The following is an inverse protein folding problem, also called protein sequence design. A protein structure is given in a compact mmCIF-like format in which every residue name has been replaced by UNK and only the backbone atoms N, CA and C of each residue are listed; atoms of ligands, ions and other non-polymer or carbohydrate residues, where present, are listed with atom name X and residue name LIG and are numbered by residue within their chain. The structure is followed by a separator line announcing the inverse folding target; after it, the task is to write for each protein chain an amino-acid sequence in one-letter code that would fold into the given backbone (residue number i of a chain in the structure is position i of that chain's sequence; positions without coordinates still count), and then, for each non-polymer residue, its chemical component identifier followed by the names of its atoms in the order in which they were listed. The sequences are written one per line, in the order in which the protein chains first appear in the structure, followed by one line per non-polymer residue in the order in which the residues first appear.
data_IF_322403708834
#
_entry.id   IF_322403708834
#
_cell.length_a   1.000
_cell.length_b   1.000
_cell.length_c   1.000
_cell.angle_alpha   90.00
_cell.angle_beta   90.00
_cell.angle_gamma   90.00
#
_symmetry.space_group_name_H-M   'P 1'
#
loop_
_entity.id
_entity.type
_entity.pdbx_description
1 polymer ?
#
# COMPACT_ATOMS: atom_id res chain seq x y z
N UNK A 1 10.85 -6.49 -9.84
CA UNK A 1 9.45 -6.78 -11.08
C UNK A 1 9.09 -7.86 -10.78
N UNK A 2 7.41 -8.14 -10.27
CA UNK A 2 7.24 -9.43 -10.56
C UNK A 2 5.90 -9.22 -11.62
N UNK A 3 5.16 -10.54 -12.20
CA UNK A 3 4.26 -10.31 -12.94
C UNK A 3 3.12 -9.80 -12.85
N UNK A 4 2.72 -9.45 -11.92
CA UNK A 4 1.47 -8.51 -11.28
C UNK A 4 1.84 -7.03 -11.16
N UNK A 5 3.11 -6.80 -10.56
CA UNK A 5 3.17 -5.36 -10.24
C UNK A 5 4.89 -4.76 -10.52
N UNK A 6 5.15 -3.82 -10.18
CA UNK A 6 6.66 -3.05 -9.86
C UNK A 6 6.43 -2.28 -8.57
N UNK A 7 7.79 -3.21 -7.80
CA UNK A 7 7.85 -2.66 -6.36
C UNK A 7 9.04 -2.02 -6.39
N UNK A 8 9.18 -0.74 -6.75
CA UNK A 8 10.13 0.12 -5.65
C UNK A 8 10.48 0.46 -4.45
N UNK A 9 11.87 -0.37 -3.68
CA UNK A 9 11.72 -0.01 -2.22
C UNK A 9 12.76 1.26 -1.92
N UNK A 10 12.61 1.78 -0.82
CA UNK A 10 12.99 2.64 -0.01
C UNK A 10 13.35 2.63 1.37
N UNK A 11 14.15 3.41 2.38
CA UNK A 11 14.65 2.90 3.25
C UNK A 11 13.55 2.73 3.94
N UNK A 12 12.04 3.62 4.71
CA UNK A 12 11.33 4.10 4.87
C UNK A 12 9.83 3.54 4.08
N UNK A 13 9.82 3.28 2.59
CA UNK A 13 8.72 3.05 2.11
C UNK A 13 8.55 2.42 1.05
N UNK A 14 7.99 1.48 0.53
CA UNK A 14 7.63 0.76 -0.95
C UNK A 14 6.66 1.57 -1.63
N UNK A 15 7.06 2.04 -3.09
CA UNK A 15 5.88 2.03 -4.24
C UNK A 15 5.65 0.90 -4.77
N UNK A 16 3.97 0.73 -4.84
CA UNK A 16 3.85 -0.54 -5.53
C UNK A 16 3.01 0.17 -6.92
N UNK A 17 3.18 -0.24 -7.67
CA UNK A 17 2.41 -0.11 -9.19
C UNK A 17 1.71 -1.04 -9.79
N UNK A 18 0.44 -1.80 -9.02
CA UNK A 18 -0.13 -2.75 -10.10
C UNK A 18 -0.34 -2.39 -11.10
N UNK A 19 -0.35 -4.05 -12.22
CA UNK A 19 -0.80 -4.26 -13.57
C UNK A 19 -2.44 -3.93 -14.01
N UNK A 20 -2.93 -3.27 -14.74
CA UNK A 20 -4.13 -3.14 -15.50
C UNK A 20 -4.56 -4.46 -15.59
N UNK A 21 -5.97 -4.57 -14.92
CA UNK A 21 -6.89 -5.55 -14.70
C UNK A 21 -6.49 -6.63 -13.95
N UNK A 22 -5.18 -6.58 -12.81
CA UNK A 22 -5.26 -7.46 -11.98
C UNK A 22 -6.24 -7.82 -11.09
N UNK A 23 -6.39 -8.46 -9.56
CA UNK A 23 -7.27 -8.09 -8.84
C UNK A 23 -6.57 -9.32 -7.65
N UNK A 24 -6.75 -7.79 -6.64
CA UNK A 24 -5.53 -8.18 -5.73
C UNK A 24 -6.45 -8.97 -4.25
N UNK A 25 -6.55 -10.47 -4.51
CA UNK A 25 -6.89 -11.35 -3.57
C UNK A 25 -6.18 -11.80 -2.91
N UNK A 26 -6.23 -12.65 -1.85
CA UNK A 26 -5.36 -13.31 -0.73
C UNK A 26 -4.18 -13.59 -0.87
N UNK A 27 -4.21 -14.58 -2.29
CA UNK A 27 -3.02 -14.92 -2.81
C UNK A 27 -2.22 -14.08 -2.91
N UNK A 28 -2.44 -12.96 -3.94
CA UNK A 28 -1.76 -11.56 -4.34
C UNK A 28 -1.39 -11.42 -2.99
N UNK A 29 -2.10 -10.79 -2.07
CA UNK A 29 -1.76 -10.24 -1.21
C UNK A 29 -0.48 -10.78 -0.06
N UNK A 30 -0.84 -11.95 -0.17
CA UNK A 30 0.10 -12.93 0.92
C UNK A 30 1.77 -13.12 -0.14
N UNK A 31 1.52 -13.02 -1.51
CA UNK A 31 2.58 -12.36 -1.76
C UNK A 31 3.68 -11.34 -1.63
N UNK A 32 2.98 -10.21 -1.59
CA UNK A 32 3.06 -8.89 -1.36
C UNK A 32 3.97 -8.96 0.08
N UNK A 33 2.75 -9.42 0.82
CA UNK A 33 3.40 -9.54 2.51
C UNK A 33 4.71 -10.29 2.70
N UNK A 34 5.18 -11.05 2.34
CA UNK A 34 5.97 -12.54 1.81
C UNK A 34 7.45 -11.51 1.78
N UNK A 35 7.33 -10.58 0.10
CA UNK A 35 8.30 -10.35 0.11
C UNK A 35 8.48 -8.93 0.60
N UNK A 36 7.68 -8.02 1.24
CA UNK A 36 7.84 -6.93 1.94
C UNK A 36 8.66 -7.31 3.71
N UNK A 37 8.10 -8.50 3.86
CA UNK A 37 9.11 -8.92 5.00
C UNK A 37 10.27 -9.71 5.08
N UNK A 38 10.56 -10.19 3.97
CA UNK A 38 11.89 -10.52 3.44
C UNK A 38 12.89 -8.85 3.58
N UNK A 39 12.44 -8.41 2.87
CA UNK A 39 12.95 -6.95 2.38
C UNK A 39 12.90 -5.88 4.06
N UNK A 40 12.70 -5.71 4.69
CA UNK A 40 12.15 -4.50 6.12
C UNK A 40 12.13 -5.55 7.25
N UNK A 41 13.36 -5.27 7.87
CA UNK A 41 13.34 -5.33 9.47
C UNK A 41 12.92 -4.31 10.40
N UNK A 42 12.30 -3.20 10.02
CA UNK A 42 12.35 -2.09 10.56
C UNK A 42 10.53 -1.59 9.97
N UNK A 43 9.96 -0.55 10.45
CA UNK A 43 8.58 -0.25 10.07
C UNK A 43 9.22 -0.22 8.73
N UNK A 44 8.28 0.19 7.73
CA UNK A 44 7.65 1.36 6.73
C UNK A 44 6.19 1.47 6.23
N UNK A 45 6.50 2.42 5.46
CA UNK A 45 4.93 2.46 4.79
C UNK A 45 4.61 2.15 3.80
N UNK A 46 3.55 1.01 3.38
CA UNK A 46 3.29 0.93 1.91
C UNK A 46 2.00 1.94 0.78
N UNK A 47 2.84 1.92 0.04
CA UNK A 47 2.76 3.07 -0.89
C UNK A 47 2.11 2.76 -2.59
N UNK A 48 0.82 2.33 -2.54
CA UNK A 48 0.18 1.77 -3.80
C UNK A 48 -0.21 3.25 -4.78
N UNK A 49 0.79 3.46 -6.09
CA UNK A 49 0.57 4.10 -6.59
C UNK A 49 -0.29 3.37 -8.55
N UNK A 50 -1.35 4.33 -7.78
CA UNK A 50 -2.65 3.61 -8.76
C UNK A 50 -2.55 4.06 -10.49
N UNK A 51 -1.71 4.01 -10.67
CA UNK A 51 -1.62 4.50 -12.27
C UNK A 51 -2.42 4.11 -13.42
N UNK A 52 -3.13 2.57 -12.92
CA UNK A 52 -3.57 1.44 -13.94
C UNK A 52 -5.39 1.29 -12.97
N UNK A 53 -5.96 1.09 -13.41
CA UNK A 53 -7.22 0.10 -13.25
C UNK A 53 -7.06 -1.38 -13.01
N UNK A 54 -7.50 -1.72 -11.75
CA UNK A 54 -7.10 -2.98 -11.07
C UNK A 54 -8.17 -2.81 -9.89
N UNK A 55 -8.80 -4.21 -9.19
CA UNK A 55 -9.69 -4.36 -8.59
C UNK A 55 -8.89 -4.61 -6.91
N UNK A 56 -9.58 -4.75 -5.97
CA UNK A 56 -8.72 -4.96 -4.37
C UNK A 56 -9.93 -6.00 -3.36
N UNK A 57 -9.73 -6.95 -3.17
CA UNK A 57 -10.57 -7.42 -2.29
C UNK A 57 -10.33 -6.96 -0.76
N UNK A 58 -11.50 -6.04 -0.25
CA UNK A 58 -11.36 -5.45 1.14
C UNK A 58 -11.03 -6.59 2.13
N UNK A 59 -11.05 -7.52 1.92
CA UNK A 59 -11.08 -8.53 3.34
C UNK A 59 -9.66 -8.73 3.27
N UNK A 60 -8.86 -8.79 2.25
CA UNK A 60 -7.23 -8.59 2.68
C UNK A 60 -6.89 -7.53 3.99
N UNK A 61 -7.60 -6.64 4.00
CA UNK A 61 -6.80 -5.76 4.92
C UNK A 61 -6.65 -6.24 6.51
N UNK A 62 -7.66 -6.69 6.62
CA UNK A 62 -7.43 -7.02 8.29
C UNK A 62 -6.56 -7.90 8.40
N UNK A 63 -5.82 -8.77 7.34
CA UNK A 63 -4.37 -9.40 8.06
C UNK A 63 -3.80 -8.77 7.68
N UNK A 64 -3.32 -8.09 6.36
CA UNK A 64 -2.70 -7.03 6.55
C UNK A 64 -2.04 -6.01 7.24
N UNK A 65 -3.32 -5.62 8.11
CA UNK A 65 -3.08 -5.06 9.37
C UNK A 65 -2.05 -5.59 9.98
N UNK A 66 -2.13 -6.81 10.46
CA UNK A 66 -1.40 -7.48 11.28
C UNK A 66 -0.10 -7.82 11.07
N UNK A 67 0.60 -7.26 10.12
CA UNK A 67 1.96 -7.27 9.57
C UNK A 67 2.89 -6.59 10.14
N UNK A 68 3.61 -7.00 11.20
CA UNK A 68 4.55 -6.65 12.02
C UNK A 68 5.10 -5.12 11.78
N UNK A 69 5.85 -5.18 10.62
CA UNK A 69 6.44 -4.28 10.49
C UNK A 69 5.76 -3.00 9.46
N UNK A 70 4.92 -3.12 9.03
CA UNK A 70 3.65 -2.15 8.27
C UNK A 70 3.14 -1.16 9.30
N UNK A 71 3.61 0.02 9.37
CA UNK A 71 3.33 1.19 10.36
C UNK A 71 2.11 1.85 9.25
N UNK A 72 2.04 1.60 7.78
CA UNK A 72 0.83 2.71 7.37
C UNK A 72 0.58 2.31 5.93
N UNK A 73 -0.13 2.55 5.50
CA UNK A 73 -0.98 2.60 3.91
C UNK A 73 -1.49 3.60 3.23
N UNK A 74 -0.76 3.81 2.28
CA UNK A 74 -1.35 5.06 1.24
C UNK A 74 -1.64 5.27 -0.21
N UNK A 75 -2.72 5.36 -0.20
CA UNK A 75 -3.43 5.07 -2.10
C UNK A 75 -3.21 6.77 -2.74
N UNK A 76 -2.36 6.35 -3.65
CA UNK A 76 -2.49 7.49 -4.47
C UNK A 76 -2.96 7.48 -5.75
N UNK A 77 -3.83 8.17 -6.56
CA UNK A 77 -4.53 8.48 -6.86
C UNK A 77 -4.98 9.70 -7.69
N UNK A 78 -5.09 9.96 -8.89
CA UNK A 78 -5.81 11.03 -8.84
C UNK A 78 -7.25 11.12 -10.05
N UNK A 79 -7.29 9.49 -10.04
CA UNK A 79 -8.91 9.09 -10.68
C UNK A 79 -10.04 9.42 -9.43
N UNK A 80 -11.39 9.65 -9.57
CA UNK A 80 -12.06 9.77 -8.74
C UNK A 80 -13.05 8.54 -8.16
N UNK A 81 -13.13 7.69 -8.90
CA UNK A 81 -13.27 6.08 -8.50
C UNK A 81 -12.61 5.70 -8.07
N UNK A 82 -11.31 5.47 -8.41
CA UNK A 82 -10.16 4.91 -7.86
C UNK A 82 -10.03 5.46 -6.09
N UNK A 83 -10.26 6.74 -5.74
CA UNK A 83 -10.19 7.60 -4.84
C UNK A 83 -11.41 6.96 -3.61
N UNK A 84 -12.61 7.13 -4.66
CA UNK A 84 -13.83 6.55 -3.37
C UNK A 84 -13.74 5.08 -3.19
N UNK A 85 -12.86 3.86 -4.25
CA UNK A 85 -12.97 2.39 -3.74
C UNK A 85 -11.91 2.42 -2.52
N UNK A 86 -10.86 3.41 -2.43
CA UNK A 86 -9.67 3.62 -1.46
C UNK A 86 -10.32 4.06 -0.07
N UNK A 87 -11.66 4.82 -0.10
CA UNK A 87 -12.32 5.17 1.38
C UNK A 87 -12.99 4.08 1.96
N UNK A 88 -13.59 2.93 0.95
CA UNK A 88 -14.34 1.68 1.67
C UNK A 88 -12.91 1.02 1.71
N UNK A 89 -11.75 0.78 1.37
CA UNK A 89 -10.74 -0.12 1.42
C UNK A 89 -10.09 0.20 3.28
N UNK A 90 -10.42 1.77 3.47
CA UNK A 90 -9.94 2.05 4.09
C UNK A 90 -10.40 1.73 5.67
N UNK A 91 -11.84 1.18 5.11
CA UNK A 91 -12.39 0.90 6.68
C UNK A 91 -12.47 -0.48 7.09
N UNK A 92 -11.36 -1.25 6.60
CA UNK A 92 -11.10 -2.68 6.68
C UNK A 92 -9.49 -2.79 7.08
N UNK A 93 -9.08 -1.44 7.54
CA UNK A 93 -7.32 -1.48 7.85
C UNK A 93 -7.71 -0.52 9.02
N UNK A 94 -6.60 -1.09 10.01
CA UNK A 94 -6.89 -0.80 11.40
C UNK A 94 -5.56 -0.31 11.97
N UNK A 95 -4.62 0.50 10.88
CA UNK A 95 -3.66 1.32 10.88
C UNK A 95 -4.01 2.42 10.40
N UNK A 96 -3.10 3.53 10.48
CA UNK A 96 -2.98 4.75 9.27
C UNK A 96 -3.24 4.38 8.39
N UNK A 97 -4.29 4.86 7.20
CA UNK A 97 -4.36 4.80 6.04
C UNK A 97 -4.78 6.15 5.07
N UNK A 98 -4.40 6.49 4.26
CA UNK A 98 -3.77 7.83 3.99
C UNK A 98 -4.26 7.94 1.83
N UNK A 99 -4.88 8.96 1.50
CA UNK A 99 -5.21 8.81 0.30
C UNK A 99 -5.04 10.11 -0.36
N UNK A 100 -3.82 10.08 -1.25
CA UNK A 100 -3.12 11.40 -1.88
C UNK A 100 -3.92 11.28 -3.13
N UNK A 101 -3.68 12.51 -3.81
CA UNK A 101 -3.61 12.85 -5.15
C UNK A 101 -2.63 12.65 -5.77
N UNK A 102 -1.35 13.11 -5.08
CA UNK A 102 0.08 13.30 -5.58
C UNK A 102 1.19 12.49 -4.74
N UNK A 103 1.76 11.76 -5.50
CA UNK A 103 2.89 10.68 -4.83
C UNK A 103 3.92 11.81 -3.56
N UNK A 104 3.93 12.97 -4.09
CA UNK A 104 5.02 13.19 -3.14
C UNK A 104 4.43 13.68 -2.22
N UNK A 105 2.94 13.80 -1.99
CA UNK A 105 2.39 14.15 -0.69
C UNK A 105 2.51 12.91 0.05
N UNK A 106 1.94 11.38 -0.68
CA UNK A 106 2.11 10.37 0.15
C UNK A 106 3.58 10.16 0.67
N UNK A 107 4.68 10.28 -0.16
CA UNK A 107 6.07 10.26 0.71
C UNK A 107 6.06 11.05 2.00
N UNK A 108 5.99 12.28 1.65
CA UNK A 108 6.15 13.27 2.93
C UNK A 108 5.24 12.57 3.75
N UNK A 109 4.07 12.14 4.10
CA UNK A 109 3.46 11.47 4.78
C UNK A 109 4.13 10.36 5.62
N UNK A 110 4.29 9.62 4.59
CA UNK A 110 5.17 8.00 4.91
C UNK A 110 6.18 8.63 5.75
N UNK A 111 7.12 9.62 5.39
CA UNK A 111 8.76 9.84 6.38
C UNK A 111 7.90 10.10 7.74
N UNK A 112 7.37 11.30 7.36
CA UNK A 112 6.44 11.99 8.88
C UNK A 112 6.05 10.73 9.87
N UNK A 113 5.51 10.09 9.51
CA UNK A 113 4.51 8.57 10.05
C UNK A 113 5.87 7.63 11.00
N UNK A 114 7.18 7.66 9.76
CA UNK A 114 7.92 6.57 10.18
C UNK A 114 8.95 7.26 11.41
N UNK A 115 8.99 8.73 11.27
CA UNK A 115 9.56 9.56 12.07
C UNK A 115 9.01 9.98 13.35
N UNK A 116 7.60 10.13 13.48
CA UNK A 116 6.89 9.70 14.94
C UNK A 116 6.97 8.99 15.37
N UNK A 117 7.07 7.60 14.97
CA UNK A 117 7.38 5.95 15.40
C UNK A 117 8.62 5.64 16.15
N UNK A 118 9.71 6.43 15.41
CA UNK A 118 10.74 5.98 15.93
C UNK A 118 11.19 6.93 17.57
#
# INVERSE_FOLDING_TARGET
KLNFCTLSFYSNYVIAVINEGEHVDHEINQKLINIMDEHYERPYVYITHRMHSYSVDPHIYPKTTTVKNLAGFAVVSDDYISKNNAKIERLFFGKPFEIFTELDDAIKWAKNLIEKDS
#
